data_IF_522325364149
#
_entry.id   IF_522325364149
#
_cell.length_a   1.000
_cell.length_b   1.000
_cell.length_c   1.000
_cell.angle_alpha   90.00
_cell.angle_beta   90.00
_cell.angle_gamma   90.00
#
_symmetry.space_group_name_H-M   'P 1'
#
loop_
_entity.id
_entity.type
_entity.pdbx_description
1 polymer ?
#
# COMPACT_ATOMS: atom_id res chain seq x y z
N UNK A 1 -1.52 -5.13 -23.89
CA UNK A 1 -2.81 -4.35 -23.87
C UNK A 1 -2.39 -3.85 -22.37
N UNK A 2 -2.64 -2.69 -22.40
CA UNK A 2 -2.56 -1.98 -20.57
C UNK A 2 -3.19 -1.70 -20.64
N UNK A 3 -3.99 -2.50 -19.20
CA UNK A 3 -5.27 -2.41 -18.63
C UNK A 3 -5.92 -0.81 -19.08
N UNK A 4 -7.22 -0.52 -19.64
CA UNK A 4 -7.80 0.17 -19.92
C UNK A 4 -8.86 0.66 -18.82
N UNK A 5 -8.91 1.82 -18.48
CA UNK A 5 -10.18 1.86 -17.13
C UNK A 5 -11.45 1.97 -18.36
N UNK A 6 -11.95 0.51 -18.54
CA UNK A 6 -13.15 0.44 -19.45
C UNK A 6 -14.49 1.22 -18.65
N UNK A 7 -15.37 1.72 -18.88
CA UNK A 7 -16.74 1.86 -18.17
C UNK A 7 -17.47 0.49 -17.27
N UNK A 8 -16.70 -0.74 -17.76
CA UNK A 8 -17.18 -2.01 -16.71
C UNK A 8 -16.13 -2.43 -15.38
N UNK A 9 -14.87 -1.62 -16.18
CA UNK A 9 -13.84 -1.87 -14.97
C UNK A 9 -14.15 -0.71 -13.58
N UNK A 10 -14.31 0.74 -14.16
CA UNK A 10 -14.59 1.67 -13.66
C UNK A 10 -15.91 1.76 -12.58
N UNK A 11 -17.22 0.64 -12.97
CA UNK A 11 -18.62 0.47 -12.32
C UNK A 11 -17.83 -0.52 -11.31
N UNK A 12 -17.27 -1.55 -11.55
CA UNK A 12 -16.46 -2.96 -10.58
C UNK A 12 -15.68 -1.68 -9.64
N UNK A 13 -15.08 -1.41 -9.76
CA UNK A 13 -14.22 -0.14 -9.32
C UNK A 13 -14.65 0.81 -8.44
N UNK A 14 -15.27 1.46 -8.62
CA UNK A 14 -16.41 2.23 -8.14
C UNK A 14 -17.55 1.43 -6.96
N UNK A 15 -18.04 0.47 -7.07
CA UNK A 15 -18.72 -0.17 -6.55
C UNK A 15 -17.92 -1.25 -5.29
N UNK A 16 -16.60 -1.59 -5.77
CA UNK A 16 -15.76 -2.07 -4.68
C UNK A 16 -15.79 -0.95 -3.53
N UNK A 17 -14.93 -0.11 -4.03
CA UNK A 17 -14.73 1.21 -3.20
C UNK A 17 -15.96 1.84 -2.29
N UNK A 18 -17.12 2.00 -3.04
CA UNK A 18 -18.33 2.28 -2.10
C UNK A 18 -18.82 1.91 -1.30
N UNK A 19 -18.71 -0.04 -1.53
CA UNK A 19 -18.75 -0.75 -0.21
C UNK A 19 -18.51 -0.29 0.98
N UNK A 20 -16.77 0.14 0.73
CA UNK A 20 -16.11 0.22 2.00
C UNK A 20 -16.15 1.47 2.50
N UNK A 21 -16.64 2.64 1.66
CA UNK A 21 -16.43 4.12 2.06
C UNK A 21 -17.93 4.83 1.97
N UNK A 22 -18.45 3.87 1.51
CA UNK A 22 -20.10 4.58 1.67
C UNK A 22 -20.41 5.00 0.32
N UNK A 23 -21.65 5.41 0.14
CA UNK A 23 -21.99 6.18 -1.12
C UNK A 23 -21.23 7.71 -1.13
N UNK A 24 -20.58 7.47 -2.49
CA UNK A 24 -19.71 8.79 -2.43
C UNK A 24 -19.97 9.58 -3.54
N UNK A 25 -20.73 8.78 -5.21
CA UNK A 25 -20.32 9.67 -6.55
C UNK A 25 -21.26 10.73 -7.03
N UNK A 26 -22.35 10.39 -5.75
CA UNK A 26 -23.49 11.81 -6.31
C UNK A 26 -23.11 12.81 -5.04
N UNK A 27 -22.09 12.74 -3.81
CA UNK A 27 -21.80 13.60 -3.25
C UNK A 27 -21.80 15.43 -3.97
N UNK A 28 -22.36 16.22 -3.48
CA UNK A 28 -22.68 17.73 -3.57
C UNK A 28 -21.16 18.21 -3.29
N UNK A 29 -20.79 19.02 -4.10
CA UNK A 29 -19.39 19.61 -3.60
C UNK A 29 -19.36 20.32 -1.81
N UNK A 30 -20.48 20.63 -1.23
CA UNK A 30 -20.53 21.43 -0.13
C UNK A 30 -20.62 19.82 0.83
N UNK A 31 -21.38 18.66 0.40
CA UNK A 31 -21.36 17.48 0.87
C UNK A 31 -20.09 16.84 0.99
N UNK A 32 -19.42 16.81 -0.09
CA UNK A 32 -17.84 16.54 0.42
C UNK A 32 -16.71 17.44 0.71
N UNK A 33 -17.26 18.52 0.78
CA UNK A 33 -16.23 19.23 2.08
C UNK A 33 -16.47 18.68 3.47
N UNK A 34 -17.21 18.15 3.97
CA UNK A 34 -17.88 17.69 4.95
C UNK A 34 -18.02 16.13 4.96
N UNK A 35 -17.39 15.37 4.06
CA UNK A 35 -16.97 14.20 3.76
C UNK A 35 -16.84 13.69 5.42
N UNK A 36 -17.07 12.93 5.68
CA UNK A 36 -15.93 12.04 6.72
C UNK A 36 -16.47 10.40 6.67
N UNK A 37 -15.14 9.54 6.38
CA UNK A 37 -15.38 8.00 5.89
C UNK A 37 -16.06 7.54 7.22
N UNK A 38 -16.94 6.41 6.80
CA UNK A 38 -17.82 5.93 7.71
C UNK A 38 -16.88 4.49 8.25
N UNK A 39 -16.75 4.57 9.44
CA UNK A 39 -15.76 3.18 10.06
C UNK A 39 -16.08 1.89 9.62
N UNK A 40 -14.71 1.40 9.50
CA UNK A 40 -14.90 0.15 8.39
C UNK A 40 -14.82 -0.48 9.45
N UNK A 41 -15.22 -2.36 8.82
CA UNK A 41 -15.49 -3.43 9.53
C UNK A 41 -14.57 -3.86 10.64
N UNK A 42 -13.29 -3.35 10.03
CA UNK A 42 -11.92 -3.83 10.35
C UNK A 42 -11.59 -1.94 11.21
N UNK A 43 -10.66 -2.54 12.22
CA UNK A 43 -9.86 -1.53 12.67
C UNK A 43 -9.80 -1.01 13.38
N UNK A 44 -9.35 -0.43 14.64
CA UNK A 44 -9.75 0.46 15.38
C UNK A 44 -9.88 1.36 15.89
N UNK A 45 -11.11 2.19 16.09
CA UNK A 45 -12.08 2.90 14.79
C UNK A 45 -12.50 3.16 13.89
N UNK A 46 -12.63 2.26 13.07
CA UNK A 46 -12.82 1.94 11.79
C UNK A 46 -11.97 2.27 10.33
N UNK A 47 -10.48 2.46 10.99
CA UNK A 47 -9.37 2.64 10.01
C UNK A 47 -8.37 1.19 10.10
N UNK A 48 -7.55 1.43 9.41
CA UNK A 48 -6.08 0.40 9.08
C UNK A 48 -5.89 0.26 8.24
N UNK A 49 -4.47 1.02 8.16
CA UNK A 49 -3.46 2.12 7.91
C UNK A 49 -3.39 1.41 6.34
N UNK A 50 -2.80 0.30 5.90
CA UNK A 50 -3.24 -0.28 4.80
C UNK A 50 -4.13 -0.50 3.78
N UNK A 51 -5.61 -0.38 4.02
CA UNK A 51 -6.86 -0.62 3.46
C UNK A 51 -6.96 0.98 3.28
N UNK A 52 -6.84 1.86 4.39
CA UNK A 52 -6.93 3.27 3.64
C UNK A 52 -5.52 4.01 3.02
N UNK A 53 -4.60 3.26 2.60
CA UNK A 53 -3.64 3.71 1.91
C UNK A 53 -4.11 3.19 0.78
N UNK A 54 -4.25 2.05 0.53
CA UNK A 54 -5.04 2.09 -0.75
C UNK A 54 -6.12 2.47 -1.30
N UNK A 55 -6.87 2.73 -0.63
CA UNK A 55 -8.02 3.89 -1.00
C UNK A 55 -7.54 5.23 -1.66
N UNK A 56 -6.77 5.91 -0.44
CA UNK A 56 -6.03 7.30 -1.03
C UNK A 56 -5.89 6.79 -2.53
N UNK A 57 -5.05 5.68 -2.94
CA UNK A 57 -4.48 5.61 -3.87
C UNK A 57 -5.39 5.61 -5.54
N UNK A 58 -6.70 4.65 -4.76
CA UNK A 58 -7.70 4.57 -5.54
C UNK A 58 -8.67 5.96 -5.53
N UNK A 59 -8.76 6.62 -4.95
CA UNK A 59 -8.99 8.02 -4.69
C UNK A 59 -8.31 8.72 -6.24
N UNK A 60 -7.28 8.75 -6.15
CA UNK A 60 -6.16 9.98 -6.70
C UNK A 60 -6.65 8.76 -8.53
N UNK A 61 -6.62 7.62 -8.28
CA UNK A 61 -6.57 6.87 -10.16
C UNK A 61 -7.41 7.77 -10.20
N UNK A 62 -8.93 7.49 -9.56
CA UNK A 62 -10.76 8.03 -9.96
C UNK A 62 -10.55 9.55 -10.48
N UNK A 63 -9.66 10.55 -9.40
CA UNK A 63 -9.70 11.15 -9.60
C UNK A 63 -8.83 11.94 -10.96
N UNK A 64 -7.32 11.40 -11.72
CA UNK A 64 -7.33 11.48 -12.57
C UNK A 64 -7.89 10.89 -14.10
N UNK A 65 -8.14 9.65 -13.81
CA UNK A 65 -8.52 8.71 -14.82
C UNK A 65 -10.62 9.35 -15.33
N UNK A 66 -10.82 10.30 -14.11
CA UNK A 66 -12.60 10.79 -14.73
C UNK A 66 -12.47 12.42 -14.94
N UNK A 67 -11.79 13.21 -14.42
CA UNK A 67 -10.64 14.76 -14.35
C UNK A 67 -11.74 15.13 -13.19
N UNK A 68 -12.96 14.14 -12.61
CA UNK A 68 -13.80 14.40 -11.18
C UNK A 68 -12.50 15.10 -9.85
N UNK A 69 -12.64 16.42 -9.42
CA UNK A 69 -12.15 16.84 -7.82
C UNK A 69 -12.94 16.26 -6.95
N UNK A 70 -14.29 15.63 -6.94
CA UNK A 70 -14.55 15.30 -6.15
C UNK A 70 -13.85 14.03 -5.00
N UNK A 71 -12.94 12.97 -6.06
CA UNK A 71 -11.99 12.63 -5.26
C UNK A 71 -10.83 12.62 -5.09
N UNK A 72 -10.15 14.07 -5.63
CA UNK A 72 -9.54 14.86 -4.57
C UNK A 72 -9.56 14.70 -3.14
N UNK A 73 -10.94 15.61 -3.24
CA UNK A 73 -11.67 16.24 -2.09
C UNK A 73 -11.47 14.96 -1.12
N UNK A 74 -12.30 13.72 -1.22
CA UNK A 74 -12.26 12.60 -0.49
C UNK A 74 -10.91 12.04 -0.25
N UNK A 75 -10.17 11.82 -1.18
CA UNK A 75 -8.64 11.79 -0.68
C UNK A 75 -8.21 12.48 0.70
N UNK A 76 -8.17 13.52 0.57
CA UNK A 76 -7.48 14.68 1.03
C UNK A 76 -8.58 14.05 2.78
N UNK A 77 -9.39 14.12 2.96
CA UNK A 77 -10.88 13.95 3.77
C UNK A 77 -10.31 12.92 4.52
N UNK A 78 -9.80 11.44 4.28
CA UNK A 78 -9.35 10.41 4.56
C UNK A 78 -8.02 10.58 5.12
N UNK A 79 -7.11 11.06 4.56
CA UNK A 79 -5.77 11.75 4.90
C UNK A 79 -5.69 11.81 6.53
N UNK A 80 -6.84 13.54 6.07
CA UNK A 80 -6.89 13.86 7.67
C UNK A 80 -7.86 12.90 8.91
N UNK A 81 -8.63 11.83 8.16
CA UNK A 81 -9.32 10.92 9.39
C UNK A 81 -8.36 10.09 9.96
N UNK A 82 -7.52 9.60 8.85
CA UNK A 82 -6.32 8.70 9.49
C UNK A 82 -5.36 9.39 10.35
N UNK A 83 -5.01 11.01 10.08
CA UNK A 83 -3.96 11.10 10.51
C UNK A 83 -5.14 11.28 12.34
N UNK A 84 -6.06 11.70 12.52
CA UNK A 84 -6.77 11.98 13.61
C UNK A 84 -7.15 10.71 14.44
N UNK A 85 -7.15 9.74 14.12
CA UNK A 85 -7.49 8.43 14.81
C UNK A 85 -5.86 7.28 14.76
N UNK A 86 -4.84 7.29 13.88
CA UNK A 86 -3.98 6.45 13.44
C UNK A 86 -3.11 7.10 14.51
N UNK A 87 -2.84 8.84 14.29
CA UNK A 87 -1.94 9.50 14.67
C UNK A 87 -2.48 10.10 16.18
N UNK A 88 -3.41 9.28 16.91
CA UNK A 88 -3.45 9.27 18.21
C UNK A 88 -3.18 8.06 18.90
N UNK A 89 -3.18 7.83 20.44
CA UNK A 89 -3.75 7.11 21.15
C UNK A 89 -5.04 5.95 21.07
N UNK A 90 -5.15 5.17 21.80
CA UNK A 90 -6.63 4.46 21.19
C UNK A 90 -7.64 4.92 21.79
N UNK A 91 -7.38 5.39 22.82
CA UNK A 91 -8.20 6.60 24.15
C UNK A 91 -8.89 7.51 23.20
N UNK A 92 -7.93 8.15 21.81
CA UNK A 92 -8.28 8.88 21.09
C UNK A 92 -7.84 10.47 21.94
N UNK A 93 -6.95 10.46 23.79
CA UNK A 93 -7.02 11.58 24.04
C UNK A 93 -5.97 12.55 23.79
N UNK A 94 -4.37 12.33 23.05
CA UNK A 94 -3.57 12.69 22.57
C UNK A 94 -2.99 12.45 21.81
N UNK A 95 -2.15 12.84 20.79
CA UNK A 95 -0.89 13.14 19.71
C UNK A 95 -0.13 11.88 19.71
N UNK A 96 0.43 10.57 19.24
CA UNK A 96 1.03 9.84 19.90
C UNK A 96 2.44 10.62 19.72
N UNK A 97 3.51 9.88 21.30
CA UNK A 97 4.47 10.54 21.52
C UNK A 97 5.29 11.18 20.54
N UNK A 98 5.45 12.43 20.75
CA UNK A 98 6.50 13.11 19.68
C UNK A 98 5.76 14.34 18.67
N UNK A 99 4.54 13.83 18.37
CA UNK A 99 3.72 14.08 17.28
C UNK A 99 2.96 15.64 18.10
N UNK A 100 2.43 16.54 17.15
CA UNK A 100 2.03 17.52 17.69
C UNK A 100 0.76 17.85 16.53
N UNK A 101 0.16 19.10 16.41
CA UNK A 101 -0.99 18.99 15.22
C UNK A 101 -0.09 20.40 14.52
N UNK A 102 0.46 20.47 14.24
CA UNK A 102 1.79 21.46 13.43
C UNK A 102 2.47 20.15 12.68
N UNK A 103 3.26 19.07 13.59
CA UNK A 103 3.85 17.91 13.14
C UNK A 103 2.79 16.40 13.51
N UNK A 104 2.17 15.99 12.84
CA UNK A 104 1.12 15.37 13.29
C UNK A 104 1.59 13.80 13.21
N UNK A 105 2.73 13.57 12.49
CA UNK A 105 3.40 12.12 11.88
C UNK A 105 4.73 12.28 12.69
N UNK A 106 5.15 13.26 13.80
CA UNK A 106 6.50 12.76 14.72
C UNK A 106 6.33 12.13 16.08
N UNK A 107 4.81 11.08 15.85
CA UNK A 107 4.57 10.42 16.80
C UNK A 107 4.78 8.65 15.45
N UNK A 108 4.72 8.88 14.32
CA UNK A 108 4.60 7.93 13.70
C UNK A 108 3.33 7.70 13.12
N UNK A 109 2.12 6.83 13.01
CA UNK A 109 1.51 5.86 12.54
C UNK A 109 0.82 4.64 13.03
N UNK A 110 -0.35 4.45 14.10
CA UNK A 110 -0.47 2.96 14.27
C UNK A 110 -1.05 2.27 13.53
N UNK A 111 -1.28 0.73 13.23
CA UNK A 111 -1.85 0.19 12.35
C UNK A 111 -3.10 0.03 12.26
N UNK A 112 -3.81 0.24 13.27
CA UNK A 112 -5.22 0.13 13.84
C UNK A 112 -5.84 -1.05 13.91
N UNK A 113 -5.13 -1.78 14.84
CA UNK A 113 -5.25 -3.68 15.21
C UNK A 113 -6.37 -3.19 16.22
N UNK A 114 -7.41 -4.22 15.97
CA UNK A 114 -8.43 -4.67 17.29
C UNK A 114 -7.43 -5.09 18.65
N UNK A 115 -6.83 -5.53 18.43
CA UNK A 115 -6.04 -5.83 19.82
C UNK A 115 -5.12 -5.01 19.93
N UNK A 116 -4.80 -4.80 20.91
CA UNK A 116 -4.06 -3.07 21.86
C UNK A 116 -2.50 -3.70 21.71
N UNK A 117 -2.46 -5.14 22.21
CA UNK A 117 -0.77 -5.72 22.33
C UNK A 117 -0.69 -7.00 21.62
N UNK A 118 0.82 -6.70 21.74
CA UNK A 118 1.37 -7.95 21.06
C UNK A 118 2.08 -8.32 20.02
N UNK A 119 2.59 -9.35 19.57
CA UNK A 119 3.06 -9.39 18.03
C UNK A 119 2.05 -8.83 17.11
N UNK A 120 0.59 -9.60 17.23
CA UNK A 120 -0.29 -9.87 16.58
C UNK A 120 -1.37 -8.34 16.87
N UNK A 121 -0.90 -7.70 18.40
CA UNK A 121 -1.95 -5.99 18.14
C UNK A 121 -1.31 -5.13 17.25
N UNK A 122 -1.73 -4.35 18.08
CA UNK A 122 -1.54 -2.69 17.38
C UNK A 122 -0.18 -2.41 17.53
N UNK A 123 0.63 -1.61 17.18
CA UNK A 123 1.56 -0.90 16.89
C UNK A 123 2.16 0.28 15.80
N UNK A 124 3.08 -0.16 15.12
CA UNK A 124 3.69 0.91 14.07
C UNK A 124 4.62 -0.37 13.37
N UNK A 125 4.15 -0.66 12.06
CA UNK A 125 4.43 -1.72 11.21
C UNK A 125 5.20 -1.36 9.73
N UNK A 126 6.40 -1.04 9.34
CA UNK A 126 7.60 -0.61 8.29
C UNK A 126 6.67 -0.63 6.90
N UNK A 127 6.29 -1.98 6.64
CA UNK A 127 5.71 -2.27 4.93
C UNK A 127 4.30 -0.92 4.87
N UNK A 128 3.71 -1.21 6.37
CA UNK A 128 2.15 -0.33 5.73
C UNK A 128 2.52 1.11 5.82
N UNK A 129 3.81 1.99 6.85
CA UNK A 129 3.87 3.01 6.60
C UNK A 129 4.88 3.75 5.53
N UNK A 130 5.62 2.35 5.12
CA UNK A 130 5.77 3.04 3.80
C UNK A 130 4.71 2.71 2.20
N UNK A 131 3.57 2.11 2.39
CA UNK A 131 2.59 2.47 1.69
C UNK A 131 1.69 3.80 1.68
N UNK A 132 1.86 4.49 3.24
CA UNK A 132 0.88 5.29 3.44
C UNK A 132 1.69 6.84 3.16
N UNK A 133 3.40 6.76 3.11
CA UNK A 133 4.05 7.34 2.91
C UNK A 133 4.03 8.04 0.79
N UNK A 134 3.72 6.57 0.20
CA UNK A 134 3.43 6.63 -0.93
C UNK A 134 2.31 7.56 -1.46
N UNK A 135 0.85 6.35 -0.69
CA UNK A 135 -0.26 7.73 -0.89
C UNK A 135 -0.25 9.16 -0.66
N UNK A 136 0.75 9.63 0.34
CA UNK A 136 0.74 10.57 0.60
C UNK A 136 1.70 11.53 -0.57
N UNK A 137 2.67 10.71 -1.05
CA UNK A 137 3.44 11.00 -2.27
C UNK A 137 2.63 11.72 -3.50
N UNK A 138 1.76 10.26 -3.61
CA UNK A 138 0.96 10.40 -4.64
C UNK A 138 -0.19 11.57 -4.57
N UNK A 139 -0.64 11.93 -3.66
CA UNK A 139 -1.65 12.94 -3.43
C UNK A 139 -1.02 14.42 -3.52
N UNK A 140 0.38 14.81 -3.44
CA UNK A 140 1.42 15.38 -3.41
C UNK A 140 1.40 15.91 -4.81
N UNK A 141 1.53 14.84 -5.90
CA UNK A 141 1.54 14.92 -7.47
C UNK A 141 0.31 15.24 -7.89
N UNK A 142 -0.58 14.63 -7.08
CA UNK A 142 -2.15 14.84 -8.02
C UNK A 142 -2.75 16.40 -7.57
N UNK A 143 -2.59 16.15 -6.71
CA UNK A 143 -2.91 17.97 -6.30
C UNK A 143 -1.96 19.16 -6.37
N UNK A 144 -0.12 18.60 -6.65
CA UNK A 144 0.10 19.72 -6.72
C UNK A 144 0.46 20.05 -5.41
N UNK A 145 0.13 19.91 -4.31
CA UNK A 145 0.31 20.60 -2.69
C UNK A 145 1.91 19.79 -2.10
N UNK A 146 2.80 20.08 -2.22
CA UNK A 146 4.43 19.67 -1.97
C UNK A 146 3.70 19.40 0.13
N UNK A 147 3.13 20.04 0.62
CA UNK A 147 2.27 19.81 2.42
C UNK A 147 2.48 18.08 2.47
N UNK A 148 2.07 17.41 1.04
CA UNK A 148 1.73 15.85 1.67
C UNK A 148 2.84 15.35 1.18
N UNK A 149 3.95 15.55 0.31
CA UNK A 149 5.79 15.15 0.61
C UNK A 149 5.77 15.17 1.70
N UNK A 150 5.57 16.47 2.04
CA UNK A 150 6.08 16.79 3.43
C UNK A 150 6.29 16.00 4.89
N UNK A 151 5.23 15.82 4.62
CA UNK A 151 3.81 14.53 5.99
C UNK A 151 4.87 13.65 5.24
N UNK A 152 4.69 12.53 4.13
CA UNK A 152 5.58 11.44 4.15
C UNK A 152 7.18 11.84 4.43
N UNK A 153 8.05 12.65 4.12
CA UNK A 153 9.08 13.05 5.38
C UNK A 153 9.60 13.05 6.06
N UNK A 154 8.09 14.03 6.80
CA UNK A 154 8.37 13.91 8.71
C UNK A 154 8.05 12.19 9.01
N UNK A 155 7.44 11.39 8.27
CA UNK A 155 6.77 10.21 8.86
C UNK A 155 8.41 9.44 8.44
N UNK A 156 8.77 9.50 7.44
CA UNK A 156 9.83 8.65 6.91
C UNK A 156 11.35 8.93 8.04
N UNK A 157 11.49 10.40 8.56
CA UNK A 157 12.65 10.33 9.26
C UNK A 157 12.37 10.01 10.77
N UNK A 158 11.04 9.82 11.30
CA UNK A 158 10.73 9.86 12.40
C UNK A 158 10.69 8.33 12.60
N UNK A 159 10.29 7.55 11.93
CA UNK A 159 10.40 5.97 11.89
C UNK A 159 11.96 5.11 11.75
N UNK A 160 12.33 6.23 10.48
CA UNK A 160 13.57 5.23 10.08
C UNK A 160 14.68 4.71 11.25
N UNK A 161 15.48 5.62 12.41
CA UNK A 161 15.85 5.58 13.41
C UNK A 161 15.37 4.40 14.72
N UNK A 162 14.36 4.34 14.14
CA UNK A 162 13.56 3.35 15.13
C UNK A 162 13.31 1.99 15.09
N UNK A 163 13.18 1.76 13.61
CA UNK A 163 12.97 0.52 12.99
C UNK A 163 14.52 -0.16 12.96
N UNK A 164 15.89 0.98 12.18
CA UNK A 164 17.22 0.54 12.29
C UNK A 164 18.05 -0.34 13.29
N UNK A 165 18.72 -1.24 13.00
CA UNK A 165 19.38 -1.91 14.19
C UNK A 165 20.81 -2.06 13.62
N UNK A 166 21.64 -1.57 14.55
CA UNK A 166 23.34 -1.22 14.11
C UNK A 166 23.21 -1.19 12.76
N UNK A 167 23.07 0.77 12.76
CA UNK A 167 22.61 1.38 11.48
C UNK A 167 23.77 1.68 10.57
N UNK A 168 25.10 1.91 12.13
CA UNK A 168 26.28 2.02 11.63
C UNK A 168 27.29 1.18 10.85
N UNK A 169 26.79 0.11 10.94
CA UNK A 169 27.33 -1.08 10.38
C UNK A 169 27.56 -1.66 9.04
N UNK A 170 28.30 -2.45 8.88
CA UNK A 170 28.40 -2.59 7.39
C UNK A 170 27.15 -3.79 7.25
N UNK A 171 26.28 -4.26 7.40
CA UNK A 171 25.43 -5.14 7.39
C UNK A 171 24.21 -4.74 8.49
N UNK A 172 23.94 -3.49 8.45
CA UNK A 172 22.26 -3.21 9.20
C UNK A 172 21.49 -3.96 8.84
N UNK A 173 20.54 -4.16 10.17
CA UNK A 173 19.27 -4.74 9.62
C UNK A 173 18.35 -3.89 10.47
N UNK A 174 16.82 -4.62 9.88
CA UNK A 174 15.40 -3.78 10.27
C UNK A 174 14.79 -4.56 11.05
N UNK A 175 13.91 -4.03 12.41
CA UNK A 175 13.03 -4.55 12.80
C UNK A 175 11.58 -4.86 11.86
N UNK A 176 10.59 -5.42 12.01
CA UNK A 176 9.39 -5.90 11.28
C UNK A 176 8.34 -4.54 11.54
N UNK A 177 8.67 -4.89 13.15
CA UNK A 177 7.35 -4.32 14.01
C UNK A 177 7.55 -3.46 15.45
N UNK A 178 7.15 -2.37 15.86
CA UNK A 178 7.25 -1.72 16.59
C UNK A 178 6.58 -1.36 17.28
N UNK A 179 6.34 -1.45 18.24
CA UNK A 179 5.44 -0.69 19.49
C UNK A 179 4.62 0.55 19.12
N UNK A 180 3.80 0.76 19.45
CA UNK A 180 2.73 2.48 19.17
C UNK A 180 3.28 3.40 19.53
N UNK A 181 4.60 2.97 20.74
CA UNK A 181 5.20 5.07 21.09
C UNK A 181 6.61 4.86 20.29
N UNK A 182 6.81 3.57 19.16
CA UNK A 182 8.05 3.10 18.74
C UNK A 182 9.13 3.06 19.67
N UNK A 183 9.20 2.52 21.42
CA UNK A 183 10.39 2.50 22.34
C UNK A 183 10.63 1.25 22.01
N UNK A 184 10.09 0.42 21.53
CA UNK A 184 10.80 -1.09 21.60
C UNK A 184 10.37 -2.31 20.39
N UNK A 185 10.89 -2.67 19.86
CA UNK A 185 10.08 -3.72 18.54
C UNK A 185 9.54 -4.77 19.52
N UNK A 186 7.97 -5.06 18.69
CA UNK A 186 7.07 -5.98 19.02
C UNK A 186 7.68 -7.44 18.12
N UNK A 187 8.31 -7.37 16.89
CA UNK A 187 8.18 -8.62 16.08
C UNK A 187 9.70 -8.37 15.49
N UNK A 188 11.05 -9.02 16.06
CA UNK A 188 11.94 -8.92 15.69
C UNK A 188 12.34 -9.47 14.39
N UNK A 189 12.09 -10.44 13.75
CA UNK A 189 12.68 -10.66 12.57
C UNK A 189 12.26 -9.57 11.49
N UNK A 190 12.83 -9.53 10.23
CA UNK A 190 12.71 -8.50 9.13
C UNK A 190 12.02 -9.05 8.65
N UNK A 191 10.98 -8.17 7.80
CA UNK A 191 10.24 -8.66 6.63
C UNK A 191 10.89 -8.79 4.91
N UNK A 192 10.23 -9.55 4.20
CA UNK A 192 11.51 -9.76 3.06
C UNK A 192 11.60 -8.44 2.39
N UNK A 193 10.43 -7.99 2.12
CA UNK A 193 10.41 -6.50 1.02
C UNK A 193 11.05 -5.38 1.74
N UNK A 194 10.64 -5.02 2.95
CA UNK A 194 10.66 -3.57 3.62
C UNK A 194 11.69 -2.74 4.17
N UNK A 195 12.98 -3.52 4.28
CA UNK A 195 14.32 -2.78 3.27
C UNK A 195 13.89 -2.29 2.46
N UNK A 196 13.88 -3.07 0.79
CA UNK A 196 13.47 -2.47 -0.39
C UNK A 196 12.03 -1.86 -0.70
N UNK A 197 11.29 -1.76 -0.10
CA UNK A 197 10.17 -0.79 0.38
C UNK A 197 10.57 0.99 0.63
N UNK A 198 11.58 0.73 1.75
CA UNK A 198 12.33 1.36 2.56
C UNK A 198 13.02 2.44 1.49
N UNK A 199 13.88 1.63 0.72
CA UNK A 199 15.18 2.30 -0.18
C UNK A 199 14.00 3.38 -1.43
N UNK A 200 12.94 2.13 -2.27
CA UNK A 200 12.29 2.79 -3.02
C UNK A 200 11.06 3.66 -2.72
N UNK A 201 10.68 4.00 -2.02
CA UNK A 201 9.81 4.59 -1.08
C UNK A 201 10.51 6.33 -0.74
N UNK A 202 11.56 5.63 -0.01
CA UNK A 202 12.64 7.53 0.41
C UNK A 202 13.09 8.19 -0.54
N UNK A 203 13.73 7.09 -2.17
CA UNK A 203 13.88 7.50 -3.37
C UNK A 203 12.70 8.71 -3.68
N UNK A 204 11.70 7.76 -3.57
CA UNK A 204 10.41 8.81 -4.48
C UNK A 204 9.95 9.55 -3.89
N UNK A 205 10.08 9.45 -2.45
CA UNK A 205 9.83 11.18 -1.43
C UNK A 205 10.92 12.59 -2.19
N UNK A 206 12.38 11.91 -1.77
CA UNK A 206 13.24 12.92 -2.35
C UNK A 206 13.18 13.43 -3.82
N UNK A 207 12.78 12.41 -4.89
CA UNK A 207 12.84 12.84 -5.99
C UNK A 207 11.31 13.85 -6.34
N UNK A 208 10.41 13.71 -5.19
CA UNK A 208 9.05 14.31 -4.97
C UNK A 208 9.34 15.93 -4.59
N UNK A 209 10.19 16.11 -3.52
CA UNK A 209 10.88 17.04 -3.12
C UNK A 209 11.70 17.91 -3.88
N UNK A 210 12.54 17.63 -5.06
CA UNK A 210 12.43 18.32 -6.06
C UNK A 210 14.45 18.28 -6.55
N UNK A 211 14.41 19.06 -7.52
CA UNK A 211 15.94 18.19 -8.08
C UNK A 211 16.93 18.55 -7.18
N UNK A 212 18.28 18.29 -7.42
CA UNK A 212 18.84 18.65 -6.27
C UNK A 212 18.97 18.19 -4.78
N UNK A 213 17.46 17.60 -4.38
CA UNK A 213 17.04 17.79 -3.08
C UNK A 213 18.00 17.09 -2.19
N UNK A 214 18.63 17.08 -1.51
CA UNK A 214 19.23 15.65 -0.48
C UNK A 214 18.84 15.35 1.03
N UNK A 215 17.28 15.76 1.15
CA UNK A 215 16.42 14.91 1.99
C UNK A 215 16.42 13.54 2.37
N UNK A 216 16.55 12.80 3.58
CA UNK A 216 16.78 11.29 3.44
C UNK A 216 18.35 10.87 2.61
N UNK A 217 19.27 11.20 2.38
CA UNK A 217 20.56 10.70 1.54
C UNK A 217 21.07 9.84 2.57
N UNK A 218 21.15 9.91 3.70
CA UNK A 218 21.45 8.91 5.29
C UNK A 218 20.75 7.64 5.13
N UNK A 219 19.37 7.73 4.96
CA UNK A 219 18.18 6.73 5.11
C UNK A 219 18.19 6.03 4.18
N UNK A 220 18.35 6.40 2.96
CA UNK A 220 18.28 5.84 1.65
C UNK A 220 20.06 5.19 1.17
N UNK A 221 21.04 5.84 1.70
CA UNK A 221 22.38 4.99 2.05
C UNK A 221 21.81 3.52 2.99
N UNK A 222 21.51 4.17 4.07
CA UNK A 222 21.77 3.01 5.01
C UNK A 222 20.48 1.50 4.42
N UNK A 223 19.18 1.94 3.80
CA UNK A 223 18.49 0.79 2.92
C UNK A 223 19.22 -0.01 1.63
N UNK A 224 19.94 1.03 0.94
CA UNK A 224 20.68 0.75 0.01
C UNK A 224 21.81 -0.40 0.40
N UNK A 225 22.62 -0.29 1.76
CA UNK A 225 23.51 -1.51 2.40
C UNK A 225 22.57 -3.00 2.60
N UNK A 226 20.95 -2.91 2.93
CA UNK A 226 20.53 -4.17 3.43
C UNK A 226 20.17 -5.03 1.88
N UNK A 227 19.48 -3.66 0.99
CA UNK A 227 19.16 -3.98 -0.28
C UNK A 227 19.99 -4.67 -1.30
N UNK A 228 21.18 -4.20 -1.55
CA UNK A 228 21.98 -4.76 -1.86
C UNK A 228 22.78 -6.71 -1.25
N UNK A 229 22.75 -6.67 -0.38
CA UNK A 229 22.72 -7.95 0.60
C UNK A 229 21.56 -8.96 -0.06
N UNK A 230 20.29 -8.62 -0.09
CA UNK A 230 19.50 -9.07 -0.35
C UNK A 230 18.57 -9.78 -1.29
N UNK A 231 18.59 -8.84 -2.17
CA UNK A 231 17.71 -8.89 -3.59
C UNK A 231 18.17 -10.17 -4.41
N UNK A 232 19.64 -10.57 -4.02
CA UNK A 232 20.55 -11.97 -4.95
C UNK A 232 19.97 -12.82 -4.58
N UNK A 233 19.21 -13.24 -3.02
CA UNK A 233 18.61 -13.87 -2.42
C UNK A 233 17.20 -14.32 -2.41
N UNK A 234 16.66 -13.28 -3.13
CA UNK A 234 15.39 -13.64 -3.25
C UNK A 234 14.18 -14.56 -3.73
N UNK A 235 13.81 -14.95 -2.72
CA UNK A 235 12.72 -15.79 -3.11
C UNK A 235 11.30 -16.55 -2.37
N UNK A 236 10.31 -16.74 -3.10
CA UNK A 236 8.74 -15.98 -2.13
C UNK A 236 7.89 -17.08 -2.88
N UNK A 237 7.33 -17.64 -1.73
CA UNK A 237 6.34 -19.18 -2.57
C UNK A 237 4.94 -18.27 -2.30
N UNK A 238 5.01 -17.02 -1.56
CA UNK A 238 3.62 -15.84 -0.80
C UNK A 238 3.30 -14.89 -1.97
N UNK A 239 2.19 -15.41 -2.40
CA UNK A 239 1.07 -14.51 -3.74
C UNK A 239 0.98 -13.23 -3.25
N UNK A 240 1.24 -12.54 -2.29
CA UNK A 240 0.92 -11.25 -1.55
C UNK A 240 2.63 -10.36 -2.24
N UNK A 241 3.44 -11.19 -1.90
CA UNK A 241 4.91 -10.53 -1.31
C UNK A 241 5.18 -10.56 -2.78
N UNK A 242 5.25 -12.13 -3.72
CA UNK A 242 5.30 -11.72 -5.28
C UNK A 242 4.69 -10.94 -5.88
N UNK A 243 3.39 -10.29 -5.60
CA UNK A 243 2.73 -9.02 -6.03
C UNK A 243 3.46 -7.77 -5.98
N UNK A 244 3.63 -7.47 -4.24
CA UNK A 244 3.92 -6.03 -4.05
C UNK A 244 5.57 -6.41 -4.12
N UNK A 245 6.70 -7.19 -4.23
CA UNK A 245 7.64 -7.43 -5.07
C UNK A 245 7.65 -6.65 -6.20
N UNK A 246 7.17 -7.08 -7.38
CA UNK A 246 6.77 -6.89 -9.17
C UNK A 246 6.16 -5.46 -8.71
N UNK A 247 5.64 -4.92 -7.98
CA UNK A 247 5.41 -3.75 -7.96
C UNK A 247 6.87 -2.41 -7.52
N UNK A 248 7.40 -3.19 -6.51
CA UNK A 248 8.26 -2.65 -5.67
C UNK A 248 9.40 -2.42 -7.19
N UNK A 249 9.82 -3.58 -7.73
CA UNK A 249 11.27 -3.67 -8.40
C UNK A 249 10.78 -2.64 -9.70
N UNK A 250 9.57 -2.57 -10.21
CA UNK A 250 9.29 -1.43 -11.49
C UNK A 250 9.22 -0.28 -11.50
N UNK A 251 9.40 0.19 -10.37
CA UNK A 251 9.92 1.63 -10.35
C UNK A 251 11.54 2.17 -11.23
N UNK A 252 12.46 1.10 -10.52
CA UNK A 252 13.59 1.67 -11.35
C UNK A 252 13.65 0.13 -11.73
N UNK A 253 13.24 -0.89 -12.69
CA UNK A 253 13.21 -2.14 -13.75
C UNK A 253 13.61 -1.32 -14.68
N UNK A 254 14.76 -1.80 -15.02
CA UNK A 254 15.53 -1.72 -16.36
C UNK A 254 16.68 -0.12 -15.84
N UNK A 255 16.49 0.42 -14.89
CA UNK A 255 17.69 1.61 -14.47
C UNK A 255 18.25 1.09 -13.27
N UNK A 256 18.03 0.09 -12.51
CA UNK A 256 18.99 -0.46 -11.31
C UNK A 256 19.50 -1.51 -11.28
N UNK A 257 20.27 -2.76 -11.42
CA UNK A 257 20.56 -3.96 -11.56
C UNK A 257 19.86 -4.66 -10.38
N UNK A 258 20.00 -4.42 -9.10
CA UNK A 258 18.66 -4.87 -8.39
C UNK A 258 17.36 -4.88 -8.58
N UNK A 259 17.00 -3.92 -9.17
CA UNK A 259 15.23 -3.72 -9.29
C UNK A 259 14.80 -4.69 -10.27
N UNK A 260 15.82 -4.76 -11.94
CA UNK A 260 15.72 -5.66 -12.79
C UNK A 260 16.05 -7.06 -12.50
N UNK A 261 16.71 -7.61 -11.25
CA UNK A 261 17.31 -8.44 -11.01
C UNK A 261 16.29 -9.28 -9.96
N UNK A 262 15.38 -8.55 -9.48
CA UNK A 262 14.40 -8.48 -8.22
C UNK A 262 13.05 -8.91 -8.70
N UNK A 263 13.27 -8.18 -10.05
CA UNK A 263 11.46 -8.29 -11.35
C UNK A 263 12.22 -9.84 -11.58
N UNK A 264 12.86 -10.09 -11.75
CA UNK A 264 12.95 -11.16 -12.91
C UNK A 264 12.86 -12.51 -11.52
N UNK A 265 13.21 -12.46 -10.22
CA UNK A 265 13.01 -13.65 -9.74
C UNK A 265 11.57 -13.64 -9.10
N UNK A 266 11.18 -12.60 -8.49
CA UNK A 266 9.71 -12.41 -8.77
C UNK A 266 8.15 -13.06 -9.71
N UNK A 267 9.10 -12.96 -10.72
CA UNK A 267 8.03 -13.56 -11.83
C UNK A 267 8.71 -15.05 -11.90
N UNK A 268 9.78 -15.73 -11.82
CA UNK A 268 10.18 -17.05 -11.89
C UNK A 268 9.40 -17.85 -10.93
N UNK A 269 9.53 -17.06 -9.87
CA UNK A 269 8.72 -17.53 -8.88
C UNK A 269 7.17 -17.56 -8.56
N UNK A 270 6.74 -16.65 -9.18
CA UNK A 270 5.26 -16.52 -9.73
C UNK A 270 5.08 -17.63 -10.53
N UNK A 271 5.86 -17.64 -11.77
CA UNK A 271 5.35 -19.02 -12.76
C UNK A 271 5.46 -20.26 -12.03
N UNK A 272 6.52 -20.38 -10.96
CA UNK A 272 6.51 -21.50 -10.34
C UNK A 272 5.24 -21.78 -9.72
N UNK A 273 4.72 -20.85 -9.11
CA UNK A 273 3.30 -20.59 -7.80
C UNK A 273 2.46 -21.21 -8.58
N UNK A 274 2.12 -20.25 -9.97
CA UNK A 274 0.97 -20.57 -11.03
C UNK A 274 0.95 -22.29 -10.94
N UNK A 275 2.76 -22.70 -11.91
CA UNK A 275 2.45 -24.34 -12.31
C UNK A 275 2.25 -25.32 -11.61
N UNK A 276 2.84 -25.46 -10.06
CA UNK A 276 2.38 -25.87 -8.96
C UNK A 276 0.55 -26.01 -8.71
N UNK A 277 0.21 -24.91 -9.27
CA UNK A 277 -1.48 -25.46 -9.09
C UNK A 277 -2.27 -24.57 -8.00
N UNK A 278 -1.33 -23.58 -7.76
CA UNK A 278 -1.42 -22.69 -6.16
C UNK A 278 -2.93 -22.20 -6.33
N UNK A 279 -2.99 -21.17 -7.63
CA UNK A 279 -4.50 -20.52 -8.05
C UNK A 279 -5.42 -21.39 -8.41
N UNK A 280 -5.13 -23.03 -8.65
CA UNK A 280 -6.21 -23.82 -8.71
C UNK A 280 -6.64 -24.58 -7.10
N UNK A 281 -6.00 -23.88 -6.24
CA UNK A 281 -6.63 -24.66 -5.26
C UNK A 281 -8.26 -24.40 -4.44
N UNK A 282 -8.95 -24.91 -4.42
CA UNK A 282 -9.99 -24.26 -3.39
C UNK A 282 -9.68 -23.23 -2.54
N UNK A 283 -10.69 -22.22 -3.46
CA UNK A 283 -10.85 -20.36 -2.68
C UNK A 283 -10.85 -20.74 -1.16
N UNK A 284 -11.12 -21.78 -0.27
CA UNK A 284 -11.16 -21.86 1.17
C UNK A 284 -9.64 -21.82 1.74
N UNK A 285 -8.98 -22.26 1.06
CA UNK A 285 -8.00 -21.87 1.53
C UNK A 285 -6.73 -20.96 0.64
N UNK A 286 -7.35 -19.89 0.47
CA UNK A 286 -6.81 -18.79 -0.34
C UNK A 286 -7.05 -17.69 0.02
N UNK A 287 -6.75 -16.34 0.23
CA UNK A 287 -6.81 -15.25 0.37
C UNK A 287 -7.20 -14.30 -0.58
N UNK A 288 -8.54 -13.35 -0.83
CA UNK A 288 -8.40 -12.91 -2.19
C UNK A 288 -7.98 -11.56 -2.14
N UNK A 289 -7.86 -10.89 -0.98
CA UNK A 289 -6.73 -9.64 -0.96
C UNK A 289 -5.24 -10.02 -1.42
N UNK A 290 -4.35 -11.17 -1.27
CA UNK A 290 -3.53 -11.58 -1.23
C UNK A 290 -3.34 -11.65 -2.74
N UNK A 291 -3.98 -12.52 -3.41
CA UNK A 291 -4.35 -12.75 -5.10
C UNK A 291 -3.99 -11.45 -5.63
N UNK A 292 -5.33 -10.47 -5.39
CA UNK A 292 -5.17 -9.32 -5.67
C UNK A 292 -4.36 -8.24 -5.99
N UNK A 293 -3.10 -8.34 -4.86
CA UNK A 293 -1.39 -8.13 -5.01
C UNK A 293 -0.86 -8.61 -5.48
N UNK A 294 -0.66 -9.82 -6.03
CA UNK A 294 -0.20 -10.38 -7.75
C UNK A 294 -0.92 -9.81 -8.49
N UNK A 295 -2.30 -9.81 -8.79
CA UNK A 295 -2.61 -8.72 -10.02
C UNK A 295 -2.44 -7.73 -10.41
N UNK A 296 -2.32 -6.47 -8.59
CA UNK A 296 -1.59 -5.19 -8.91
C UNK A 296 -0.29 -5.28 -9.73
N UNK A 297 0.81 -6.29 -8.75
CA UNK A 297 2.37 -6.77 -9.23
C UNK A 297 2.69 -6.91 -11.17
N UNK A 298 1.30 -7.60 -11.37
CA UNK A 298 1.24 -7.71 -12.91
C UNK A 298 0.72 -6.92 -13.51
N UNK A 299 0.25 -6.14 -13.11
CA UNK A 299 -0.56 -4.88 -14.31
C UNK A 299 0.33 -3.58 -13.65
N UNK A 300 1.15 -3.29 -13.38
CA UNK A 300 1.90 -2.23 -13.15
C UNK A 300 3.65 -2.39 -14.17
N UNK A 301 3.99 -3.58 -14.37
CA UNK A 301 5.22 -3.83 -15.22
C UNK A 301 4.71 -3.51 -16.92
N UNK A 302 5.89 -2.98 -17.06
CA UNK A 302 5.74 -3.16 -18.24
C UNK A 302 5.61 -4.66 -19.41
N UNK A 303 4.94 -4.50 -20.55
CA UNK A 303 4.70 -5.23 -21.31
C UNK A 303 5.31 -6.13 -22.16
N UNK A 304 6.62 -5.88 -22.30
CA UNK A 304 7.46 -5.91 -23.15
C UNK A 304 8.13 -7.48 -22.91
N UNK A 305 8.00 -8.00 -21.94
CA UNK A 305 7.93 -9.46 -21.60
C UNK A 305 7.23 -10.68 -22.17
N UNK A 306 8.13 -11.74 -22.41
CA UNK A 306 7.29 -13.17 -23.04
C UNK A 306 6.24 -13.81 -22.40
N UNK A 307 6.36 -13.24 -21.09
CA UNK A 307 5.79 -14.06 -19.63
C UNK A 307 4.25 -13.10 -19.59
N UNK A 308 4.40 -11.81 -20.33
CA UNK A 308 3.47 -10.95 -19.87
C UNK A 308 1.77 -11.40 -20.32
N UNK A 309 1.21 -11.36 -21.66
CA UNK A 309 0.05 -12.57 -22.20
C UNK A 309 -0.28 -13.65 -20.98
N UNK A 310 0.71 -14.44 -20.13
CA UNK A 310 0.63 -15.93 -19.36
C UNK A 310 0.07 -14.89 -18.13
N UNK A 311 0.41 -13.98 -17.68
CA UNK A 311 0.49 -13.37 -16.48
C UNK A 311 -0.32 -12.23 -16.48
N UNK A 312 -1.17 -11.45 -17.64
CA UNK A 312 -2.39 -11.11 -17.56
C UNK A 312 -3.32 -11.98 -17.57
N UNK A 313 -3.37 -12.97 -18.32
CA UNK A 313 -4.53 -14.31 -18.21
C UNK A 313 -4.82 -14.71 -16.87
N UNK A 314 -3.40 -14.66 -16.01
CA UNK A 314 -3.68 -15.02 -14.47
C UNK A 314 -4.24 -14.13 -13.72
N UNK A 315 -4.07 -12.98 -14.01
CA UNK A 315 -4.72 -11.57 -13.08
C UNK A 315 -6.10 -11.55 -13.34
N UNK A 316 -6.84 -11.52 -14.79
CA UNK A 316 -7.96 -12.11 -15.29
C UNK A 316 -9.09 -13.26 -14.50
N UNK A 317 -8.04 -14.55 -14.58
CA UNK A 317 -8.35 -15.41 -14.13
C UNK A 317 -8.76 -15.74 -12.46
N UNK A 318 -8.11 -14.61 -11.91
CA UNK A 318 -7.96 -14.36 -10.36
C UNK A 318 -8.97 -13.37 -10.22
N UNK A 319 -9.42 -12.16 -10.87
CA UNK A 319 -10.39 -11.42 -10.06
C UNK A 319 -11.70 -11.46 -10.47
N UNK A 320 -11.70 -12.48 -11.97
CA UNK A 320 -12.98 -13.70 -12.13
C UNK A 320 -13.59 -14.20 -11.35
N UNK A 321 -12.55 -15.18 -10.67
CA UNK A 321 -12.79 -16.23 -9.77
C UNK A 321 -13.12 -15.88 -8.06
N UNK A 322 -12.96 -14.82 -7.85
CA UNK A 322 -13.41 -14.28 -6.58
C UNK A 322 -14.85 -12.94 -6.75
N UNK A 323 -14.88 -12.44 -8.11
CA UNK A 323 -15.81 -11.99 -8.80
C UNK A 323 -17.16 -13.06 -8.63
N UNK A 324 -16.84 -14.25 -8.94
CA UNK A 324 -18.22 -15.04 -9.37
C UNK A 324 -18.19 -16.03 -7.89
N UNK A 325 -17.07 -15.57 -6.74
CA UNK A 325 -17.49 -16.18 -5.51
C UNK A 325 -18.74 -15.55 -4.91
N UNK A 326 -19.01 -13.95 -5.23
CA UNK A 326 -19.62 -13.02 -4.65
C UNK A 326 -19.11 -12.30 -3.63
N UNK A 327 -17.80 -12.48 -3.72
CA UNK A 327 -16.45 -11.49 -2.47
C UNK A 327 -16.56 -10.57 -2.79
N UNK A 328 -16.34 -10.30 -4.30
CA UNK A 328 -15.77 -8.56 -5.08
C UNK A 328 -16.72 -8.74 -6.09
N UNK A 329 -17.13 -7.02 -6.47
CA UNK A 329 -17.16 -6.18 -6.01
C UNK A 329 -18.12 -5.62 -5.07
N UNK A 330 -19.20 -6.63 -4.38
CA UNK A 330 -19.78 -6.33 -3.43
C UNK A 330 -19.75 -7.27 -3.19
N UNK A 331 -19.32 -7.88 -1.80
CA UNK A 331 -19.63 -9.15 -0.69
C UNK A 331 -21.24 -9.14 -0.68
N UNK A 332 -21.36 -10.78 -0.83
CA UNK A 332 -22.67 -11.38 -0.46
C UNK A 332 -22.67 -11.66 1.07
N UNK A 333 -23.82 -10.83 1.72
CA UNK A 333 -24.26 -10.79 3.68
C UNK A 333 -24.12 -12.50 4.09
N UNK A 334 -23.50 -12.82 5.23
CA UNK A 334 -23.64 -14.04 5.33
C UNK A 334 -22.25 -14.25 5.78
N UNK A 335 -21.34 -13.74 5.90
CA UNK A 335 -19.46 -14.50 6.47
C UNK A 335 -19.38 -14.80 7.20
N UNK A 336 -18.46 -16.06 7.66
CA UNK A 336 -18.16 -15.73 9.01
C UNK A 336 -17.40 -14.45 9.50
N UNK A 337 -17.63 -14.46 10.85
CA UNK A 337 -16.59 -12.91 11.40
C UNK A 337 -15.10 -12.85 10.84
N UNK A 338 -14.53 -13.61 10.57
CA UNK A 338 -12.82 -13.71 10.02
C UNK A 338 -12.79 -13.15 8.87
N UNK A 339 -13.99 -13.37 8.08
CA UNK A 339 -14.09 -12.96 6.72
C UNK A 339 -14.57 -11.48 6.12
N UNK A 340 -15.67 -11.01 7.35
CA UNK A 340 -15.80 -9.29 6.86
C UNK A 340 -15.03 -8.61 7.45
N UNK A 341 -13.94 -8.80 8.65
CA UNK A 341 -12.59 -8.08 9.10
C UNK A 341 -12.04 -8.03 7.75
N UNK A 342 -11.62 -9.07 6.66
CA UNK A 342 -11.17 -8.98 5.54
C UNK A 342 -11.87 -8.31 4.56
N UNK A 343 -12.98 -7.83 4.47
CA UNK A 343 -13.85 -7.74 3.51
C UNK A 343 -13.76 -5.69 3.20
N UNK A 344 -13.19 -4.64 3.62
CA UNK A 344 -12.66 -3.55 3.36
C UNK A 344 -11.24 -3.93 2.75
N UNK A 345 -10.43 -4.53 3.31
CA UNK A 345 -8.71 -4.67 2.54
C UNK A 345 -9.26 -5.11 1.13
N UNK A 346 -9.88 -6.59 1.17
CA UNK A 346 -10.73 -7.22 0.09
C UNK A 346 -10.79 -6.50 -1.23
N UNK A 347 -12.19 -5.17 -1.16
CA UNK A 347 -12.77 -4.43 -1.53
C UNK A 347 -11.68 -3.11 -2.20
N UNK A 348 -10.61 -2.75 -1.65
CA UNK A 348 -10.12 -1.91 -2.19
C UNK A 348 -8.95 -2.40 -3.02
N UNK A 349 -8.29 -3.70 -2.34
CA UNK A 349 -7.11 -4.19 -3.22
C UNK A 349 -7.91 -4.56 -4.95
N UNK A 350 -9.09 -5.36 -4.84
CA UNK A 350 -9.62 -5.68 -6.07
C UNK A 350 -10.04 -4.59 -7.07
N UNK A 351 -10.42 -3.18 -6.26
CA UNK A 351 -10.25 -2.37 -7.76
C UNK A 351 -9.07 -1.62 -7.84
N UNK A 352 -8.18 -1.97 -6.87
CA UNK A 352 -6.12 -1.77 -7.00
C UNK A 352 -6.41 -2.63 -8.59
N UNK A 353 -6.66 -4.45 -8.09
CA UNK A 353 -6.45 -4.97 -9.19
C UNK A 353 -6.61 -4.60 -10.45
N UNK A 354 -7.80 -4.43 -10.04
CA UNK A 354 -8.95 -4.31 -12.13
C UNK A 354 -8.03 -3.08 -12.89
N UNK A 355 -7.38 -1.85 -11.76
CA UNK A 355 -6.96 -0.62 -12.65
C UNK A 355 -5.70 -0.44 -11.42
N UNK A 356 -4.90 -0.46 -11.28
CA UNK A 356 -3.13 0.13 -10.61
C UNK A 356 -3.30 1.38 -10.77
N UNK A 357 -3.79 2.62 -12.04
CA UNK A 357 -3.53 3.27 -11.92
C UNK A 357 -2.40 4.30 -11.15
N UNK A 358 -2.74 4.95 -10.02
CA UNK A 358 -1.47 5.38 -9.42
C UNK A 358 -0.59 5.24 -8.72
N UNK A 359 -0.68 3.79 -8.85
CA UNK A 359 0.13 2.35 -8.41
C UNK A 359 1.42 2.79 -9.28
N UNK A 360 1.11 3.04 -10.79
CA UNK A 360 1.60 2.75 -11.63
C UNK A 360 3.25 3.95 -11.89
N UNK A 361 4.53 3.27 -12.17
CA UNK A 361 5.36 4.63 -13.06
C UNK A 361 4.40 5.37 -14.12
N UNK A 362 4.93 6.82 -13.35
CA UNK A 362 4.13 8.22 -14.30
C UNK A 362 3.01 8.55 -15.01
N UNK A 363 1.79 8.02 -13.85
CA UNK A 363 0.70 8.06 -13.67
C UNK A 363 0.26 9.73 -13.78
N UNK A 364 0.75 10.21 -13.00
CA UNK A 364 0.62 11.63 -13.02
C UNK A 364 1.48 12.41 -13.86
N UNK A 365 2.41 11.89 -14.08
CA UNK A 365 3.81 12.64 -15.42
C UNK A 365 2.97 13.05 -16.30
N UNK A 366 1.89 13.46 -16.77
CA UNK A 366 1.21 14.09 -17.69
C UNK A 366 -0.14 15.12 -17.95
#
# INVERSE_FOLDING_TARGET
>A
MTAHFTPETQQNFLAAMQHVYGPFTHLSPSSASTWTPPPNSEGHRGRYLWTDAFAVINFLTLHKSTSNPLYLTLAAHLIQNVHDILGYSRDGTKRLDGATDAEPLKGGLRIGKMEESGPDGDGQYFHYLTIWMFALNRMSLASGTKTYNDLALQLAKTVHPRFMVNRHSQRPRMFWKMSMDLSHPLVRSEGNLDPIDGYVIYKLLQQTDGEGSTVLVEEICDYKKILETKWRGYSSDDSLDLGMTLWTSHWFEGEEEWATGLSQRASRDLGKLNSEGYFDLPTAYRLAFREFGTCLGIRVRDTATELQPIFEALARKLTTTWETKNVVPVPAGGTIEVREKLVPITCVMHATALFPGAFQKDFFCH
#
